data_IF_791419614369
#
_entry.id   IF_791419614369
#
_cell.length_a   1.000
_cell.length_b   1.000
_cell.length_c   1.000
_cell.angle_alpha   90.00
_cell.angle_beta   90.00
_cell.angle_gamma   90.00
#
_symmetry.space_group_name_H-M   'P 1'
#
loop_
_entity.id
_entity.type
_entity.pdbx_description
1 polymer ?
#
# COMPACT_ATOMS: atom_id res chain seq x y z
N UNK A 1 -26.59 -10.57 -88.82
CA UNK A 1 -26.28 -9.48 -88.13
C UNK A 1 -26.33 -9.40 -87.16
N UNK A 2 -25.06 -9.04 -86.12
CA UNK A 2 -25.06 -8.01 -85.29
C UNK A 2 -26.18 -8.13 -84.02
N UNK A 3 -25.52 -8.47 -82.97
CA UNK A 3 -25.18 -7.92 -81.61
C UNK A 3 -26.23 -7.47 -80.79
N UNK A 4 -26.83 -8.37 -80.09
CA UNK A 4 -27.07 -7.87 -78.28
C UNK A 4 -26.53 -8.61 -77.51
N UNK A 5 -25.35 -9.21 -77.82
CA UNK A 5 -24.44 -9.72 -76.71
C UNK A 5 -23.69 -9.29 -75.75
N UNK A 6 -23.83 -7.21 -76.10
CA UNK A 6 -23.08 -6.77 -75.97
C UNK A 6 -23.86 -6.27 -74.37
N UNK A 7 -24.83 -6.79 -73.15
CA UNK A 7 -24.71 -6.35 -72.00
C UNK A 7 -25.13 -7.40 -70.94
N UNK A 8 -24.36 -8.36 -71.36
CA UNK A 8 -23.77 -9.34 -70.14
C UNK A 8 -22.34 -9.51 -69.82
N UNK A 9 -21.58 -8.03 -70.00
CA UNK A 9 -20.39 -8.40 -69.53
C UNK A 9 -19.41 -7.11 -68.79
N UNK A 10 -20.87 -6.62 -68.09
CA UNK A 10 -20.04 -5.60 -66.52
C UNK A 10 -20.36 -6.25 -65.37
N UNK A 11 -20.14 -6.78 -64.79
CA UNK A 11 -20.19 -7.63 -63.44
C UNK A 11 -18.82 -8.70 -62.84
N UNK A 12 -17.65 -8.40 -63.40
CA UNK A 12 -16.46 -9.48 -62.45
C UNK A 12 -15.70 -8.30 -62.47
N UNK A 13 -15.60 -7.57 -61.23
CA UNK A 13 -14.65 -6.84 -60.58
C UNK A 13 -14.88 -6.61 -59.00
N UNK A 14 -15.55 -7.49 -58.06
CA UNK A 14 -15.95 -7.41 -57.20
C UNK A 14 -14.17 -7.34 -56.37
N UNK A 15 -13.98 -6.22 -56.48
CA UNK A 15 -12.44 -6.02 -55.22
C UNK A 15 -13.28 -5.93 -54.30
N UNK A 16 -12.51 -7.39 -53.65
CA UNK A 16 -12.73 -8.14 -52.24
C UNK A 16 -11.13 -6.98 -51.47
N UNK A 17 -11.65 -6.05 -50.92
CA UNK A 17 -11.22 -4.71 -50.23
C UNK A 17 -11.22 -6.10 -48.49
N UNK A 18 -10.24 -6.63 -48.48
CA UNK A 18 -10.32 -7.07 -47.14
C UNK A 18 -9.67 -6.04 -46.70
N UNK A 19 -10.97 -5.51 -45.41
CA UNK A 19 -10.83 -4.49 -44.90
C UNK A 19 -9.80 -5.15 -43.80
N UNK A 20 -8.69 -4.98 -43.73
CA UNK A 20 -7.71 -5.71 -42.78
C UNK A 20 -8.24 -4.94 -41.30
N UNK A 21 -8.74 -5.34 -40.34
CA UNK A 21 -8.67 -4.59 -38.98
C UNK A 21 -7.48 -4.73 -38.46
N UNK A 22 -7.28 -3.25 -38.40
CA UNK A 22 -6.05 -3.26 -37.09
C UNK A 22 -6.32 -4.12 -36.66
N UNK A 23 -5.01 -5.23 -36.58
CA UNK A 23 -4.66 -5.75 -35.22
C UNK A 23 -4.24 -4.84 -34.22
N UNK A 24 -5.15 -4.43 -33.42
CA UNK A 24 -4.88 -4.01 -32.19
C UNK A 24 -4.12 -5.00 -31.40
N UNK A 25 -2.49 -5.03 -31.93
CA UNK A 25 -1.08 -5.60 -31.09
C UNK A 25 -1.63 -5.01 -29.67
N UNK A 26 -2.30 -6.23 -29.16
CA UNK A 26 -2.37 -6.22 -27.38
C UNK A 26 -0.70 -5.74 -26.92
N UNK A 27 -0.63 -4.19 -26.69
CA UNK A 27 0.39 -3.83 -25.92
C UNK A 27 -0.11 -4.59 -24.76
N UNK A 28 1.04 -5.71 -24.08
CA UNK A 28 0.79 -5.99 -23.02
C UNK A 28 1.00 -5.15 -21.58
N UNK A 29 -0.37 -4.85 -21.16
CA UNK A 29 -0.51 -3.65 -20.52
C UNK A 29 0.53 -3.86 -19.44
N UNK A 30 1.30 -2.93 -19.08
CA UNK A 30 2.35 -3.37 -17.88
C UNK A 30 1.19 -3.71 -16.63
N UNK A 31 2.29 -4.37 -15.61
CA UNK A 31 1.58 -5.00 -14.90
C UNK A 31 1.18 -4.06 -13.96
N UNK A 32 0.36 -3.62 -12.96
CA UNK A 32 -0.68 -2.25 -12.44
C UNK A 32 0.73 -2.49 -10.85
N UNK A 33 0.77 -1.15 -10.56
CA UNK A 33 1.93 -0.79 -9.69
C UNK A 33 0.89 -0.45 -8.37
N UNK A 34 0.30 -1.47 -7.70
CA UNK A 34 -0.41 -0.40 -6.53
C UNK A 34 0.56 0.45 -5.63
N UNK A 35 -0.54 1.44 -5.41
CA UNK A 35 0.09 2.57 -4.12
C UNK A 35 -0.76 2.99 -3.38
N UNK A 36 -0.35 3.66 -2.25
CA UNK A 36 -1.34 4.14 -1.60
C UNK A 36 -1.14 5.77 -1.28
N UNK A 37 -2.12 6.81 -1.22
CA UNK A 37 -1.88 8.29 -0.74
C UNK A 37 -2.56 8.27 0.42
N UNK A 38 -2.18 8.84 1.45
CA UNK A 38 -2.66 9.34 2.48
C UNK A 38 -2.64 10.95 2.38
N UNK A 39 -3.86 11.58 2.32
CA UNK A 39 -4.12 12.85 2.41
C UNK A 39 -4.31 14.01 3.82
N UNK A 40 -3.07 13.87 4.57
CA UNK A 40 -3.41 14.30 5.93
C UNK A 40 -4.15 15.82 6.53
N UNK A 41 -4.65 16.85 5.15
CA UNK A 41 -5.47 17.70 5.37
C UNK A 41 -7.03 17.06 5.80
N UNK A 42 -7.12 16.04 5.48
CA UNK A 42 -8.61 15.48 5.62
C UNK A 42 -8.43 13.78 6.49
N UNK A 43 -7.37 13.87 7.26
CA UNK A 43 -7.44 12.86 8.00
C UNK A 43 -7.53 13.46 9.48
N UNK A 44 -8.86 12.83 9.91
CA UNK A 44 -9.58 13.47 11.39
C UNK A 44 -9.04 12.51 12.18
N UNK A 45 -8.14 11.26 12.05
CA UNK A 45 -7.55 10.68 13.35
C UNK A 45 -8.51 9.45 14.17
N UNK A 46 -9.84 9.44 12.95
CA UNK A 46 -10.95 8.32 13.89
C UNK A 46 -10.76 7.18 13.79
N UNK A 47 -9.26 7.07 13.68
CA UNK A 47 -9.09 4.86 13.65
C UNK A 47 -9.88 4.05 13.29
N UNK A 48 -11.10 4.41 12.39
CA UNK A 48 -11.98 3.70 11.44
C UNK A 48 -10.67 2.61 10.27
N UNK A 49 -10.03 3.02 9.75
CA UNK A 49 -9.14 2.32 9.11
C UNK A 49 -8.08 1.31 9.83
N UNK A 50 -8.32 1.37 10.99
CA UNK A 50 -7.22 0.56 12.01
C UNK A 50 -8.81 -0.43 12.26
N UNK A 51 -9.50 -0.02 12.65
CA UNK A 51 -10.29 -1.07 13.22
C UNK A 51 -11.02 -1.80 11.76
N UNK A 52 -11.42 -1.26 10.56
CA UNK A 52 -11.84 -1.89 9.50
C UNK A 52 -10.40 -3.53 9.15
N UNK A 53 -9.39 -2.53 9.15
CA UNK A 53 -8.27 -3.47 8.58
C UNK A 53 -7.84 -4.38 9.92
N UNK A 54 -8.22 -4.20 11.12
CA UNK A 54 -8.42 -5.63 12.04
C UNK A 54 -8.90 -6.47 11.85
N UNK A 55 -10.30 -5.89 11.37
CA UNK A 55 -11.43 -6.77 11.58
C UNK A 55 -11.47 -8.16 10.12
N UNK A 56 -11.11 -6.96 9.12
CA UNK A 56 -10.91 -7.38 7.63
C UNK A 56 -9.34 -8.66 7.90
N UNK A 57 -8.90 -8.48 8.05
CA UNK A 57 -7.38 -9.48 8.78
C UNK A 57 -7.60 -10.45 9.44
N UNK A 58 -8.15 -10.29 10.37
CA UNK A 58 -7.86 -11.24 11.90
C UNK A 58 -6.84 -10.87 12.23
N UNK A 59 -6.71 -9.65 12.55
CA UNK A 59 -5.32 -9.13 13.03
C UNK A 59 -5.31 -9.24 14.59
N UNK A 60 -4.59 -9.91 15.72
CA UNK A 60 -4.71 -10.01 17.06
C UNK A 60 -5.17 -8.97 17.41
N UNK A 61 -4.98 -8.46 19.16
CA UNK A 61 -5.36 -7.83 19.73
C UNK A 61 -3.87 -7.00 20.22
N UNK A 62 -3.76 -5.88 20.47
CA UNK A 62 -2.51 -5.15 20.79
C UNK A 62 -1.76 -5.09 19.42
N UNK A 63 -1.87 -5.80 18.29
CA UNK A 63 -1.06 -5.59 17.28
C UNK A 63 -1.94 -4.81 15.80
N UNK A 64 -1.46 -4.33 15.08
CA UNK A 64 -1.70 -3.48 13.94
C UNK A 64 -1.01 -3.48 12.44
N UNK A 65 -1.89 -3.82 11.72
CA UNK A 65 -1.19 -3.38 10.29
C UNK A 65 -1.58 -2.28 10.38
N UNK A 66 -2.43 -1.01 10.09
CA UNK A 66 -2.04 -0.14 9.97
C UNK A 66 -2.29 0.84 11.69
N UNK A 67 -1.94 2.10 11.87
CA UNK A 67 -2.15 2.56 13.05
C UNK A 67 -2.20 4.04 12.89
N UNK A 68 -3.13 4.98 13.68
CA UNK A 68 -3.20 6.51 13.31
C UNK A 68 -2.56 6.86 14.74
N UNK A 69 -1.14 7.06 14.52
CA UNK A 69 -0.56 7.56 16.25
C UNK A 69 -1.10 9.40 15.67
N UNK A 70 -1.53 10.06 17.13
CA UNK A 70 -0.88 11.14 17.39
C UNK A 70 0.07 11.67 18.21
N UNK A 71 0.41 12.83 17.11
CA UNK A 71 1.72 13.71 18.02
C UNK A 71 1.24 14.98 18.43
N UNK A 72 1.79 15.62 19.80
CA UNK A 72 1.92 16.63 19.90
C UNK A 72 2.92 17.69 19.28
N UNK A 73 2.48 18.40 18.47
CA UNK A 73 3.78 19.56 17.73
C UNK A 73 3.61 20.96 18.77
N UNK A 74 4.84 21.38 18.69
CA UNK A 74 4.54 22.79 19.22
C UNK A 74 4.38 23.69 17.54
N UNK A 75 3.71 24.53 17.45
CA UNK A 75 3.28 25.46 16.03
C UNK A 75 2.79 26.66 17.09
N UNK A 76 2.99 27.67 15.45
CA UNK A 76 3.01 29.13 15.66
C UNK A 76 1.83 29.85 16.68
N UNK A 77 0.89 29.07 17.11
CA UNK A 77 0.24 29.84 17.72
C UNK A 77 -0.43 28.60 19.07
N UNK A 78 0.90 27.58 19.35
CA UNK A 78 0.45 26.92 20.40
C UNK A 78 1.09 25.42 20.51
N UNK A 79 0.31 24.36 20.90
CA UNK A 79 0.47 23.50 20.59
C UNK A 79 -0.40 22.67 19.88
N UNK A 80 -0.37 21.98 18.99
CA UNK A 80 -1.25 21.21 17.61
C UNK A 80 -1.13 19.90 17.89
N UNK A 81 -2.43 19.02 17.57
CA UNK A 81 -1.79 17.80 17.15
C UNK A 81 -2.04 17.57 15.56
N UNK A 82 -1.33 16.72 15.51
CA UNK A 82 -0.92 15.92 14.04
C UNK A 82 -1.22 14.61 14.32
N UNK A 83 -2.04 14.18 13.12
CA UNK A 83 -2.22 12.48 12.90
C UNK A 83 -1.75 11.90 11.77
N UNK A 84 -0.79 11.14 12.05
CA UNK A 84 -0.29 10.46 11.27
C UNK A 84 -0.43 8.62 10.94
N UNK A 85 -1.36 8.65 9.97
CA UNK A 85 -1.71 7.03 9.27
C UNK A 85 -0.55 6.78 9.28
N UNK A 86 0.06 5.22 9.71
CA UNK A 86 0.89 4.79 9.52
C UNK A 86 0.88 3.18 9.13
N UNK A 87 1.49 2.60 8.18
CA UNK A 87 0.92 0.81 7.78
C UNK A 87 2.58 0.68 7.19
N UNK A 88 2.70 -0.60 6.52
CA UNK A 88 3.57 -1.27 5.59
C UNK A 88 3.66 -0.06 4.05
N UNK A 89 5.00 0.21 3.85
CA UNK A 89 4.95 0.92 2.67
C UNK A 89 4.96 0.24 1.48
N UNK A 90 5.20 -1.16 1.36
CA UNK A 90 5.37 -2.09 0.69
C UNK A 90 6.57 -1.15 -0.80
N UNK A 91 8.00 -1.43 -0.44
CA UNK A 91 9.12 -0.41 -0.62
C UNK A 91 9.55 -0.92 -2.29
N UNK A 92 10.27 -0.29 -2.57
CA UNK A 92 10.36 -0.71 -4.03
C UNK A 92 11.54 -1.22 -3.35
N UNK A 93 12.89 -1.17 -2.54
CA UNK A 93 14.13 -1.58 -2.45
C UNK A 93 13.57 -2.01 -0.97
N UNK A 94 13.22 -3.10 -0.59
CA UNK A 94 12.50 -3.56 0.85
C UNK A 94 13.28 -4.13 1.63
N UNK A 95 14.05 -3.75 2.86
CA UNK A 95 14.95 -3.97 3.19
C UNK A 95 14.82 -5.53 4.41
N UNK A 96 13.48 -5.92 4.35
CA UNK A 96 12.68 -7.01 5.26
C UNK A 96 12.80 -7.91 4.42
N UNK A 97 13.23 -8.14 3.06
CA UNK A 97 13.21 -9.84 1.95
C UNK A 97 14.28 -10.13 2.35
N UNK A 98 15.82 -9.50 1.96
CA UNK A 98 17.18 -10.27 2.03
C UNK A 98 17.31 -10.44 3.19
N UNK A 99 16.73 -10.23 4.81
CA UNK A 99 16.99 -10.81 5.73
C UNK A 99 16.43 -11.76 5.99
N UNK A 100 15.45 -12.41 4.84
CA UNK A 100 14.76 -13.53 4.93
C UNK A 100 14.92 -15.21 5.18
N UNK A 101 15.61 -15.45 5.80
CA UNK A 101 16.97 -16.80 6.21
C UNK A 101 16.01 -17.99 5.07
N UNK A 102 14.86 -18.03 4.76
CA UNK A 102 13.74 -18.92 4.46
C UNK A 102 13.04 -18.67 3.24
N UNK A 103 13.45 -17.67 2.86
CA UNK A 103 12.60 -16.59 1.66
C UNK A 103 10.98 -16.28 1.75
N UNK A 104 10.52 -16.25 3.12
CA UNK A 104 8.89 -16.42 3.60
C UNK A 104 8.61 -14.50 2.81
N UNK A 105 9.11 -13.70 2.38
CA UNK A 105 8.50 -12.64 1.83
C UNK A 105 9.27 -12.49 1.23
N UNK A 106 8.39 -11.51 0.02
CA UNK A 106 9.02 -11.58 -1.49
C UNK A 106 7.85 -10.67 -1.76
N UNK A 107 7.96 -9.91 -2.94
CA UNK A 107 7.32 -9.13 -3.76
C UNK A 107 6.90 -9.53 -3.97
N UNK A 108 5.03 -9.08 -4.95
CA UNK A 108 4.09 -9.46 -5.65
C UNK A 108 4.71 -9.03 -7.18
N UNK A 109 4.44 -9.64 -8.29
CA UNK A 109 4.48 -8.84 -9.66
C UNK A 109 3.35 -7.04 -9.68
N UNK A 110 2.83 -6.70 -8.65
CA UNK A 110 1.43 -5.68 -8.62
C UNK A 110 2.54 -4.50 -7.60
N UNK A 111 3.71 -5.10 -7.18
CA UNK A 111 4.96 -4.19 -5.95
C UNK A 111 4.25 -4.77 -4.59
N UNK A 112 3.13 -5.07 -4.29
CA UNK A 112 2.76 -5.69 -2.97
C UNK A 112 3.81 -6.33 -1.89
N UNK A 113 4.68 -6.26 -1.52
CA UNK A 113 5.54 -6.89 -0.34
C UNK A 113 4.66 -7.78 0.54
N UNK A 114 4.89 -9.27 1.00
CA UNK A 114 3.93 -9.83 1.40
C UNK A 114 4.78 -10.75 2.18
N UNK A 115 4.08 -11.94 2.59
CA UNK A 115 4.51 -12.83 3.63
C UNK A 115 3.86 -14.42 3.24
N UNK A 116 4.35 -15.31 3.05
CA UNK A 116 4.10 -16.87 3.07
C UNK A 116 4.21 -17.33 4.51
N UNK A 117 2.63 -17.80 4.69
CA UNK A 117 2.60 -18.25 5.88
C UNK A 117 3.17 -19.49 6.00
N UNK A 118 3.40 -20.60 4.83
CA UNK A 118 3.89 -22.50 5.36
C UNK A 118 5.31 -21.62 5.16
N UNK A 119 5.78 -21.24 4.95
CA UNK A 119 7.29 -20.77 4.45
C UNK A 119 8.06 -19.98 6.01
N UNK A 120 6.77 -19.42 6.58
CA UNK A 120 7.53 -18.80 7.62
C UNK A 120 7.93 -18.92 8.93
N UNK A 121 9.34 -19.07 9.45
CA UNK A 121 9.77 -19.87 10.68
C UNK A 121 10.07 -18.46 11.93
N UNK A 122 8.74 -17.39 11.89
CA UNK A 122 9.35 -16.29 13.19
C UNK A 122 10.04 -15.95 13.68
N UNK A 123 11.42 -15.97 13.28
CA UNK A 123 12.73 -15.68 13.55
C UNK A 123 12.69 -14.14 13.66
N UNK A 124 12.08 -12.90 13.41
CA UNK A 124 11.61 -11.94 13.52
C UNK A 124 12.79 -11.11 12.84
N UNK A 125 13.93 -11.38 12.10
CA UNK A 125 14.86 -10.13 11.33
C UNK A 125 13.87 -9.31 10.42
N UNK A 126 12.68 -10.21 9.47
CA UNK A 126 12.00 -9.06 8.91
C UNK A 126 11.70 -7.66 9.88
N UNK A 127 10.98 -7.74 11.51
CA UNK A 127 10.35 -7.29 11.39
C UNK A 127 11.75 -6.05 11.69
N UNK A 128 12.83 -6.67 12.73
CA UNK A 128 13.99 -5.49 12.83
C UNK A 128 14.40 -4.83 11.68
N UNK A 129 15.12 -5.56 10.53
CA UNK A 129 14.94 -4.62 9.44
C UNK A 129 13.74 -3.55 8.80
N UNK A 130 12.87 -3.68 9.32
CA UNK A 130 11.78 -2.50 9.01
C UNK A 130 11.72 -1.22 9.37
N UNK A 131 12.16 -0.23 8.68
CA UNK A 131 12.73 1.03 9.38
C UNK A 131 11.40 1.96 9.41
N UNK A 132 10.46 1.25 9.51
CA UNK A 132 8.63 1.58 9.81
C UNK A 132 8.10 1.45 10.66
N UNK A 133 8.56 -0.17 11.64
CA UNK A 133 8.17 -0.84 13.05
C UNK A 133 6.93 -1.25 12.31
N UNK A 134 6.58 -1.52 10.69
CA UNK A 134 4.77 -1.84 10.31
C UNK A 134 5.61 -3.19 9.79
N UNK A 135 6.12 -4.44 10.44
CA UNK A 135 5.92 -5.47 10.65
C UNK A 135 5.85 -5.91 12.34
N UNK A 136 5.04 -7.19 12.83
CA UNK A 136 5.23 -8.07 13.49
C UNK A 136 5.23 -9.26 14.06
N UNK A 137 5.33 -10.25 14.62
CA UNK A 137 5.05 -11.76 14.85
C UNK A 137 3.64 -11.65 15.37
N UNK A 138 3.11 -12.15 14.62
CA UNK A 138 1.70 -12.39 14.88
C UNK A 138 1.31 -13.65 15.72
N UNK A 139 0.97 -13.40 16.96
CA UNK A 139 1.00 -14.05 17.88
C UNK A 139 -0.05 -14.98 18.45
N UNK A 140 -0.91 -15.54 17.45
CA UNK A 140 -2.24 -16.01 17.34
C UNK A 140 -1.58 -17.13 15.92
N UNK A 141 -0.83 -16.72 15.14
CA UNK A 141 -0.02 -17.68 14.08
C UNK A 141 1.27 -17.65 14.59
N UNK A 142 1.71 -16.97 14.74
CA UNK A 142 3.78 -17.66 14.39
C UNK A 142 3.87 -17.12 13.53
N UNK A 143 3.20 -16.12 12.67
CA UNK A 143 3.98 -15.74 11.55
C UNK A 143 4.18 -13.87 11.59
N UNK A 144 5.13 -13.65 10.61
CA UNK A 144 5.73 -12.67 10.32
C UNK A 144 4.24 -12.25 9.90
N UNK A 145 3.78 -10.97 10.04
CA UNK A 145 2.27 -10.03 9.92
C UNK A 145 2.91 -8.29 9.92
N UNK A 146 2.09 -8.01 8.72
CA UNK A 146 1.79 -6.80 8.20
C UNK A 146 0.53 -6.20 7.43
N UNK A 147 0.67 -5.19 6.95
CA UNK A 147 -0.20 -4.43 5.79
C UNK A 147 0.02 -5.43 4.44
N UNK A 148 -0.66 -6.16 3.88
CA UNK A 148 -0.64 -6.59 2.44
C UNK A 148 -0.94 -5.89 1.41
N UNK A 149 -1.64 -4.69 2.06
CA UNK A 149 -2.63 -3.80 0.73
C UNK A 149 -4.09 -4.49 0.67
N UNK A 150 -4.23 -5.66 1.44
CA UNK A 150 -5.64 -6.42 1.32
C UNK A 150 -5.01 -6.72 -0.20
N UNK A 151 -4.27 -7.50 -0.39
CA UNK A 151 -4.17 -8.79 -1.90
C UNK A 151 -5.50 -9.74 -2.01
N UNK A 152 -5.84 -9.76 -1.01
CA UNK A 152 -7.01 -10.96 -1.20
C UNK A 152 -8.34 -9.94 -1.59
N UNK A 153 -8.28 -8.41 -1.28
CA UNK A 153 -9.95 -7.59 -1.97
C UNK A 153 -9.17 -7.49 -3.37
N UNK A 154 -8.06 -7.07 -3.88
CA UNK A 154 -7.98 -5.86 -5.02
C UNK A 154 -7.19 -7.12 -6.25
N UNK A 155 -7.28 -8.38 -5.73
CA UNK A 155 -7.25 -9.12 -6.57
C UNK A 155 -8.30 -9.22 -7.40
N UNK A 156 -9.58 -9.38 -6.71
CA UNK A 156 -10.80 -9.25 -7.10
C UNK A 156 -11.62 -7.64 -7.36
N UNK A 157 -10.40 -6.82 -7.65
CA UNK A 157 -11.10 -5.81 -8.19
C UNK A 157 -11.60 -4.81 -7.03
N UNK A 158 -11.87 -4.83 -5.74
CA UNK A 158 -12.36 -4.47 -4.22
C UNK A 158 -10.87 -3.47 -4.29
N UNK A 159 -11.30 -2.26 -3.15
CA UNK A 159 -10.42 -1.49 -2.31
C UNK A 159 -9.61 -2.19 -1.24
N UNK A 160 -8.60 -2.01 -0.71
CA UNK A 160 -8.32 -2.18 0.37
C UNK A 160 -9.77 -1.95 1.60
N UNK A 161 -9.76 -2.76 2.90
CA UNK A 161 -10.73 -2.06 3.65
C UNK A 161 -10.42 -0.73 4.61
N UNK A 162 -9.00 -0.91 4.69
CA UNK A 162 -8.94 1.04 5.25
C UNK A 162 -9.43 2.18 4.59
N UNK A 163 -9.02 1.63 3.05
CA UNK A 163 -9.36 3.04 2.17
C UNK A 163 -11.64 2.77 1.95
N UNK A 164 -11.47 1.67 1.82
CA UNK A 164 -13.17 1.85 1.72
C UNK A 164 -14.39 2.36 3.28
N UNK A 165 -13.59 2.32 4.14
CA UNK A 165 -13.98 2.76 5.59
C UNK A 165 -13.38 4.26 5.72
N UNK A 166 -13.01 4.53 4.84
CA UNK A 166 -12.25 6.40 5.30
C UNK A 166 -13.02 7.59 5.45
N UNK A 167 -13.95 7.95 6.51
CA UNK A 167 -14.55 8.71 6.35
C UNK A 167 -14.40 10.07 6.03
N UNK A 168 -13.00 10.18 5.90
CA UNK A 168 -12.57 11.89 5.18
C UNK A 168 -11.98 11.73 3.50
N UNK A 169 -12.21 10.50 3.14
CA UNK A 169 -11.71 10.21 1.86
C UNK A 169 -10.10 10.52 1.73
N UNK A 170 -9.32 9.88 3.58
CA UNK A 170 -7.64 11.04 2.97
C UNK A 170 -7.29 9.44 2.83
N UNK A 171 -7.43 8.24 2.57
CA UNK A 171 -6.57 7.06 2.04
C UNK A 171 -7.08 7.29 0.20
N UNK A 172 -6.23 7.07 -0.93
CA UNK A 172 -6.76 6.38 -1.90
C UNK A 172 -5.81 5.23 -2.37
N UNK A 173 -6.48 4.13 -2.84
CA UNK A 173 -5.43 3.64 -3.13
C UNK A 173 -5.77 3.49 -5.28
N UNK A 174 -4.26 2.68 -5.87
CA UNK A 174 -4.89 2.81 -6.80
C UNK A 174 -3.12 2.52 -7.96
N UNK A 175 -3.54 2.12 -9.43
CA UNK A 175 -2.50 1.99 -10.33
C UNK A 175 -1.36 3.10 -10.08
N UNK A 176 -0.16 3.04 -9.89
CA UNK A 176 0.70 3.96 -10.28
C UNK A 176 1.45 3.89 -11.48
N UNK A 177 0.83 2.67 -12.08
CA UNK A 177 1.40 2.88 -13.47
C UNK A 177 0.05 3.84 -14.43
N UNK A 178 -1.14 3.75 -13.71
CA UNK A 178 -2.30 4.70 -14.81
C UNK A 178 -2.14 5.94 -14.11
N UNK A 179 -2.27 6.87 -15.24
CA UNK A 179 -1.96 8.08 -15.09
C UNK A 179 -3.59 8.52 -15.02
N UNK A 180 -4.49 8.01 -14.75
CA UNK A 180 -5.85 8.36 -14.97
C UNK A 180 -6.37 7.91 -13.36
N UNK A 181 -5.36 6.84 -12.55
CA UNK A 181 -5.92 6.62 -11.23
C UNK A 181 -6.01 7.80 -10.66
N UNK A 182 -6.71 7.35 -9.54
CA UNK A 182 -7.12 8.96 -8.21
C UNK A 182 -5.63 9.47 -7.56
N UNK A 183 -5.03 8.21 -7.65
CA UNK A 183 -3.57 8.47 -6.69
C UNK A 183 -2.69 9.35 -7.69
N UNK A 184 -2.71 9.20 -8.87
CA UNK A 184 -1.97 9.88 -10.07
C UNK A 184 -2.53 11.34 -10.13
N UNK A 185 -3.61 11.17 -10.61
CA UNK A 185 -4.53 12.57 -10.31
C UNK A 185 -4.16 13.44 -9.17
N UNK A 186 -4.08 12.93 -8.09
CA UNK A 186 -3.51 13.94 -6.80
C UNK A 186 -2.07 13.94 -6.76
N UNK A 187 -1.39 12.97 -7.12
CA UNK A 187 -0.03 13.24 -7.18
C UNK A 187 0.73 14.20 -8.35
N UNK A 188 0.15 14.34 -9.12
CA UNK A 188 0.01 15.65 -9.95
C UNK A 188 -0.48 17.26 -9.50
N UNK A 189 -1.32 16.76 -8.64
CA UNK A 189 -1.99 18.34 -7.74
C UNK A 189 -0.89 18.32 -6.94
N UNK A 190 -0.89 17.95 -6.12
CA UNK A 190 -0.34 18.47 -4.61
C UNK A 190 1.25 17.63 -4.79
N UNK A 191 1.87 18.76 -3.50
CA UNK A 191 3.48 17.82 -3.21
C UNK A 191 3.21 16.75 -2.08
N UNK A 192 4.40 15.50 -2.44
CA UNK A 192 3.56 14.46 -2.05
C UNK A 192 5.26 13.82 -1.86
N UNK A 193 4.98 13.39 -0.31
CA UNK A 193 6.26 13.07 0.37
C UNK A 193 6.16 11.43 0.88
N UNK A 194 7.21 10.85 1.08
CA UNK A 194 7.78 9.55 1.49
C UNK A 194 8.23 9.74 3.14
N UNK A 195 7.83 8.34 3.67
CA UNK A 195 8.10 8.53 4.83
C UNK A 195 9.50 7.70 5.07
N UNK A 196 10.70 8.05 5.86
CA UNK A 196 12.04 7.98 6.03
C UNK A 196 12.95 7.78 5.09
N UNK A 197 13.08 9.08 4.02
CA UNK A 197 13.70 8.99 2.86
C UNK A 197 15.17 8.27 3.17
N UNK A 198 16.04 8.76 4.13
CA UNK A 198 17.28 8.49 4.54
C UNK A 198 17.26 6.82 3.78
N UNK A 199 16.49 6.28 4.49
CA UNK A 199 16.28 4.25 3.99
C UNK A 199 16.61 4.04 2.65
N UNK A 200 16.14 5.04 1.82
CA UNK A 200 16.13 4.96 0.73
C UNK A 200 15.44 3.73 -0.01
N UNK A 201 14.52 3.42 0.47
CA UNK A 201 13.50 2.40 0.77
C UNK A 201 12.52 2.38 -1.05
N UNK A 202 12.34 3.31 -1.28
CA UNK A 202 11.52 3.94 -2.28
C UNK A 202 9.91 3.47 -1.74
N UNK A 203 9.26 4.02 -0.74
CA UNK A 203 8.28 3.86 -0.74
C UNK A 203 6.91 3.88 -1.25
N UNK A 204 5.92 3.11 -1.25
CA UNK A 204 5.13 2.91 -2.21
C UNK A 204 3.71 3.44 -1.58
N UNK A 205 4.03 4.16 -0.66
CA UNK A 205 2.40 4.89 0.51
C UNK A 205 3.22 6.55 0.45
N UNK A 206 2.61 7.19 -0.01
CA UNK A 206 2.96 8.61 -0.28
C UNK A 206 1.70 9.30 0.57
N UNK A 207 2.50 10.61 1.34
CA UNK A 207 1.52 11.93 2.20
C UNK A 207 1.34 12.74 1.40
N UNK A 208 0.48 13.76 1.49
CA UNK A 208 0.00 15.17 1.15
C UNK A 208 0.11 15.71 2.60
N UNK A 209 0.45 16.90 2.33
CA UNK A 209 0.47 17.83 4.39
C UNK A 209 1.33 17.20 5.34
N UNK A 210 2.47 16.19 4.63
CA UNK A 210 3.34 15.19 5.59
C UNK A 210 4.51 16.95 6.15
N UNK A 211 4.24 16.93 7.48
CA UNK A 211 5.34 17.71 8.47
C UNK A 211 6.64 17.18 8.05
N UNK A 212 7.77 17.95 7.93
CA UNK A 212 9.10 17.29 7.71
C UNK A 212 9.34 16.82 9.47
N UNK A 213 8.71 17.17 10.65
CA UNK A 213 9.27 16.26 11.81
C UNK A 213 8.77 15.26 11.96
N UNK A 214 7.80 14.87 10.95
CA UNK A 214 6.87 13.74 11.05
C UNK A 214 7.67 12.56 10.14
N UNK A 215 8.12 13.35 9.02
CA UNK A 215 8.71 12.59 8.02
C UNK A 215 10.14 11.17 8.05
N UNK A 216 10.53 11.20 9.57
CA UNK A 216 11.91 10.71 10.07
C UNK A 216 11.30 9.96 11.28
N UNK A 217 12.08 10.05 12.31
CA UNK A 217 12.28 9.57 13.27
C UNK A 217 11.60 10.66 14.95
N UNK A 218 10.63 10.60 14.38
CA UNK A 218 9.86 11.46 15.92
C UNK A 218 10.63 10.92 17.20
N UNK A 219 11.42 12.05 17.65
CA UNK A 219 12.15 12.02 18.87
C UNK A 219 10.97 11.92 19.98
N UNK A 220 10.73 10.75 20.54
CA UNK A 220 10.01 10.58 21.36
C UNK A 220 10.16 11.26 22.79
N UNK A 221 9.79 12.31 23.14
CA UNK A 221 10.44 12.85 24.57
C UNK A 221 10.04 11.88 25.47
N UNK A 222 11.33 11.46 26.18
CA UNK A 222 11.64 10.52 27.02
C UNK A 222 10.84 9.66 27.84
N UNK A 223 9.43 10.09 27.93
CA UNK A 223 8.57 10.08 28.76
C UNK A 223 8.13 8.56 28.23
N UNK A 224 7.95 8.07 27.04
CA UNK A 224 7.13 6.93 26.51
C UNK A 224 7.97 5.57 27.22
N UNK A 225 9.30 5.58 27.72
CA UNK A 225 10.03 4.86 28.31
C UNK A 225 9.64 4.55 29.76
N UNK A 226 9.06 5.41 30.47
CA UNK A 226 8.64 5.73 31.71
C UNK A 226 7.48 4.79 31.70
N UNK A 227 6.65 4.71 31.17
CA UNK A 227 5.11 4.38 31.16
C UNK A 227 5.86 2.75 31.37
N UNK A 228 6.47 2.04 30.87
CA UNK A 228 6.43 0.94 30.86
C UNK A 228 7.35 0.43 32.02
N UNK A 229 7.97 0.95 32.96
CA UNK A 229 8.26 0.95 34.11
C UNK A 229 7.14 0.84 35.16
N UNK A 230 5.76 0.96 34.90
CA UNK A 230 4.63 1.44 35.37
C UNK A 230 3.73 -0.37 35.84
N UNK A 231 4.35 -0.87 34.28
CA UNK A 231 3.71 -2.40 34.37
C UNK A 231 4.21 -3.60 34.94
N UNK A 232 4.34 -3.55 36.38
CA UNK A 232 5.38 -4.49 36.50
C UNK A 232 4.57 -5.78 36.40
N UNK A 233 4.85 -7.11 35.42
CA UNK A 233 4.04 -8.33 35.24
C UNK A 233 4.80 -9.08 36.73
N UNK A 234 3.84 -9.44 37.19
CA UNK A 234 4.34 -10.00 38.62
C UNK A 234 5.17 -11.08 38.52
N UNK A 235 6.49 -10.86 38.99
CA UNK A 235 7.79 -12.44 38.87
C UNK A 235 7.06 -13.33 38.97
N UNK A 236 7.02 -14.17 37.98
CA UNK A 236 6.84 -16.15 38.17
C UNK A 236 8.13 -16.32 38.98
N UNK A 237 7.66 -16.76 40.42
CA UNK A 237 7.92 -18.04 41.08
C UNK A 237 9.85 -18.45 41.39
N UNK A 238 9.29 -17.91 42.95
CA UNK A 238 10.47 -18.48 43.94
C UNK A 238 9.76 -20.07 44.25
N UNK A 239 10.47 -21.30 43.60
CA UNK A 239 10.51 -22.32 44.18
C UNK A 239 12.29 -22.24 44.07
#
# INVERSE_FOLDING_TARGET
MNSRREFLKLAMAGSTAAVAAPAAASAQAKPKRWGMLVDLRKCIGCQACTVACTIENDVPEGQHRTAVPVYELDGPDGPSQAVLPRLCNHCDEPPCIPVCPVNATFKTDEGAVVVDAEQCVACGYCVQACPYEARFINHKTGVADKCTFCVHRTSVGLLPACVETCVGNARVFGDLNDPESDIRKLMAQYETKGLRPEFKTGPNVYYIGLDDRLASTVAVGGGARDLRQGLETPAHGEV
#
